data_IF_848609689979
#
_entry.id   IF_848609689979
#
_cell.length_a   1.000
_cell.length_b   1.000
_cell.length_c   1.000
_cell.angle_alpha   90.00
_cell.angle_beta   90.00
_cell.angle_gamma   90.00
#
_symmetry.space_group_name_H-M   'P 1'
#
loop_
_entity.id
_entity.type
_entity.pdbx_description
1 polymer ?
#
# COMPACT_ATOMS: atom_id res chain seq x y z
N UNK A 1 3.56 -9.32 23.48
CA UNK A 1 3.82 -7.85 22.41
C UNK A 1 5.08 -8.56 21.94
N UNK A 2 5.02 -8.77 20.58
CA UNK A 2 6.58 -8.60 20.15
C UNK A 2 6.74 -6.95 20.10
N UNK A 3 8.36 -7.08 20.51
CA UNK A 3 8.93 -5.40 20.77
C UNK A 3 8.95 -4.70 19.36
N UNK A 4 8.67 -5.42 18.03
CA UNK A 4 8.93 -5.08 16.87
C UNK A 4 8.22 -3.96 16.07
N UNK A 5 8.66 -3.03 15.50
CA UNK A 5 7.94 -2.33 14.91
C UNK A 5 7.83 -2.76 12.97
N UNK A 6 6.16 -2.58 12.83
CA UNK A 6 5.89 -3.14 11.34
C UNK A 6 5.41 -2.01 10.47
N UNK A 7 5.95 -1.52 9.45
CA UNK A 7 5.39 -0.68 8.40
C UNK A 7 4.55 -1.84 7.22
N UNK A 8 3.32 -0.24 7.29
CA UNK A 8 2.53 -1.25 6.18
C UNK A 8 2.36 0.06 5.36
N UNK A 9 2.02 -0.64 4.17
CA UNK A 9 1.30 -0.50 2.54
C UNK A 9 0.32 -1.11 2.33
N UNK A 10 -0.41 0.30 2.20
CA UNK A 10 -2.03 -0.03 1.43
C UNK A 10 -2.34 0.30 0.00
N UNK A 11 -2.47 -0.17 -0.92
CA UNK A 11 -3.54 0.33 -1.96
C UNK A 11 -4.72 0.01 -1.95
N UNK A 12 -5.36 0.87 -1.66
CA UNK A 12 -7.24 0.82 -1.49
C UNK A 12 -8.22 -0.02 -2.83
N UNK A 13 -7.47 -0.15 -3.88
CA UNK A 13 -8.12 -0.36 -5.16
C UNK A 13 -8.87 -2.17 -4.93
N UNK A 14 -9.60 -2.29 -5.92
CA UNK A 14 -10.58 -3.54 -5.78
C UNK A 14 -9.46 -4.61 -6.02
N UNK A 15 -8.01 -4.54 -6.88
CA UNK A 15 -7.31 -5.02 -7.09
C UNK A 15 -5.52 -5.08 -6.43
N UNK A 16 -5.95 -4.03 -5.46
CA UNK A 16 -4.58 -3.62 -4.05
C UNK A 16 -4.33 -4.70 -3.51
N UNK A 17 -3.58 -4.37 -2.24
CA UNK A 17 -3.32 -5.04 -1.49
C UNK A 17 -3.17 -4.35 0.14
N UNK A 18 -2.54 -4.99 1.02
CA UNK A 18 -1.83 -4.82 2.39
C UNK A 18 -1.19 -5.72 2.26
N UNK A 19 0.20 -5.04 2.61
CA UNK A 19 1.72 -5.18 2.72
C UNK A 19 2.20 -4.51 3.69
N UNK A 20 2.71 -6.09 4.93
CA UNK A 20 3.40 -5.44 5.80
C UNK A 20 4.96 -5.81 5.96
N UNK A 21 6.00 -4.86 6.03
CA UNK A 21 6.67 -4.97 5.95
C UNK A 21 8.02 -5.02 7.78
N UNK A 22 8.66 -5.93 8.49
CA UNK A 22 9.16 -5.82 9.29
C UNK A 22 10.41 -4.60 9.34
N UNK A 23 10.80 -3.76 10.45
CA UNK A 23 11.30 -2.61 10.27
C UNK A 23 12.65 -2.44 10.01
N UNK A 24 13.37 -3.74 11.18
CA UNK A 24 14.97 -4.01 11.02
C UNK A 24 15.54 -5.25 10.12
N UNK A 25 14.36 -5.86 9.85
CA UNK A 25 15.32 -7.39 8.51
C UNK A 25 14.36 -6.65 7.34
N UNK A 26 13.14 -6.02 7.09
CA UNK A 26 12.67 -5.38 5.82
C UNK A 26 11.54 -6.68 5.14
N UNK A 27 11.73 -8.31 6.11
CA UNK A 27 10.86 -9.22 5.95
C UNK A 27 9.86 -8.60 5.67
N UNK A 28 9.08 -8.89 4.49
CA UNK A 28 7.43 -8.81 3.93
C UNK A 28 6.65 -10.20 4.26
N UNK A 29 4.94 -9.26 4.17
CA UNK A 29 3.91 -10.43 4.31
C UNK A 29 2.78 -9.67 3.81
N UNK A 30 1.99 -10.26 2.50
CA UNK A 30 1.48 -9.37 1.64
C UNK A 30 -0.18 -10.24 1.52
N UNK A 31 -1.13 -9.79 1.99
CA UNK A 31 -2.36 -9.84 1.87
C UNK A 31 -3.22 -9.27 0.23
N UNK A 32 -3.57 -9.70 -0.18
CA UNK A 32 -4.74 -9.36 -1.33
C UNK A 32 -6.21 -8.66 -1.30
N UNK A 33 -6.38 -8.04 -1.62
CA UNK A 33 -7.89 -7.27 -1.65
C UNK A 33 -8.65 -8.12 -2.64
N UNK A 34 -10.02 -8.59 -2.36
CA UNK A 34 -10.56 -7.55 -1.53
C UNK A 34 -10.62 -8.43 -0.21
N UNK A 35 -10.85 -8.09 1.08
CA UNK A 35 -10.60 -8.67 2.13
C UNK A 35 -12.57 -8.05 2.75
N UNK A 36 -13.03 -9.31 3.36
CA UNK A 36 -14.69 -9.21 3.73
C UNK A 36 -14.69 -7.96 5.25
N UNK A 37 -15.47 -7.59 5.75
CA UNK A 37 -15.30 -6.56 6.55
C UNK A 37 -14.99 -6.74 8.18
N UNK A 38 -14.98 -8.29 8.35
CA UNK A 38 -14.84 -8.77 9.53
C UNK A 38 -13.30 -9.21 9.62
N UNK A 39 -13.11 -10.00 8.59
CA UNK A 39 -11.45 -10.36 8.14
C UNK A 39 -10.11 -8.96 8.19
N UNK A 40 -10.82 -7.67 7.48
CA UNK A 40 -10.31 -6.74 7.58
C UNK A 40 -10.24 -5.93 9.26
N UNK A 41 -11.15 -6.03 9.84
CA UNK A 41 -11.43 -5.43 10.94
C UNK A 41 -10.66 -6.37 12.19
N UNK A 42 -10.44 -7.77 12.28
CA UNK A 42 -9.74 -8.60 12.71
C UNK A 42 -8.39 -8.19 12.69
N UNK A 43 -7.90 -8.49 10.74
CA UNK A 43 -6.45 -8.30 10.67
C UNK A 43 -6.11 -7.02 11.65
N UNK A 44 -6.41 -6.01 11.31
CA UNK A 44 -5.86 -4.65 11.68
C UNK A 44 -5.82 -4.41 13.65
N UNK A 45 -7.33 -5.37 14.35
CA UNK A 45 -7.15 -5.24 15.58
C UNK A 45 -5.77 -6.64 16.04
N UNK A 46 -5.63 -7.62 15.73
CA UNK A 46 -4.57 -8.35 15.67
C UNK A 46 -3.12 -7.78 15.61
N UNK A 47 -3.04 -6.88 14.41
CA UNK A 47 -1.75 -5.88 14.25
C UNK A 47 -1.70 -4.84 15.09
N UNK A 48 -2.58 -4.36 15.91
CA UNK A 48 -2.58 -3.53 16.99
C UNK A 48 -2.00 -4.28 18.06
N UNK A 49 -2.37 -5.37 18.61
CA UNK A 49 -2.16 -6.34 19.81
C UNK A 49 -0.94 -7.03 19.23
N UNK A 50 -0.50 -6.91 18.17
CA UNK A 50 0.88 -8.15 18.40
C UNK A 50 2.04 -7.35 18.33
N UNK A 51 1.95 -6.02 17.47
CA UNK A 51 3.33 -5.28 17.26
C UNK A 51 3.11 -3.83 18.25
N UNK A 52 4.41 -3.15 18.81
CA UNK A 52 4.18 -2.52 19.78
C UNK A 52 4.11 -1.04 19.25
N UNK A 53 4.76 -0.94 18.00
CA UNK A 53 4.79 -0.07 16.79
C UNK A 53 4.31 -0.22 15.38
N UNK A 54 3.23 0.73 15.13
CA UNK A 54 2.86 0.36 14.10
C UNK A 54 2.62 1.33 13.12
N UNK A 55 3.13 1.35 11.84
CA UNK A 55 3.51 2.53 10.93
C UNK A 55 2.58 2.31 9.39
N UNK A 56 1.72 3.05 9.19
CA UNK A 56 0.79 2.69 8.03
C UNK A 56 0.73 4.06 6.65
N UNK A 57 1.31 3.51 5.52
CA UNK A 57 0.50 4.54 4.61
C UNK A 57 0.29 4.02 3.85
N UNK A 58 -1.11 4.68 3.60
CA UNK A 58 -2.31 4.54 2.34
C UNK A 58 -2.53 4.87 0.97
N UNK A 59 -2.55 4.76 0.50
CA UNK A 59 -2.17 5.65 -0.83
C UNK A 59 -3.47 6.82 -1.50
N UNK A 60 -3.26 7.56 -1.42
CA UNK A 60 -4.03 8.61 -1.49
C UNK A 60 -4.61 8.94 -3.03
N UNK A 61 -5.88 8.38 -3.27
CA UNK A 61 -5.97 8.54 -4.88
C UNK A 61 -7.11 8.87 -4.92
N UNK A 62 -7.43 9.88 -5.37
CA UNK A 62 -8.63 10.43 -6.12
C UNK A 62 -9.20 9.47 -6.97
N UNK A 63 -10.43 10.22 -7.14
CA UNK A 63 -11.43 9.73 -8.08
C UNK A 63 -10.89 10.23 -9.74
N UNK A 64 -11.19 9.25 -10.58
CA UNK A 64 -10.67 9.80 -11.89
C UNK A 64 -12.09 10.14 -12.71
N UNK A 65 -12.03 11.52 -13.07
CA UNK A 65 -13.24 11.85 -13.95
C UNK A 65 -13.68 11.14 -15.03
N UNK A 66 -12.57 10.31 -15.68
CA UNK A 66 -13.29 9.36 -16.80
C UNK A 66 -13.63 7.90 -16.11
N UNK A 67 -14.11 7.58 -14.80
CA UNK A 67 -14.57 6.72 -14.04
C UNK A 67 -15.99 6.63 -13.81
N UNK A 68 -16.82 5.57 -14.68
CA UNK A 68 -18.33 5.65 -14.40
C UNK A 68 -18.75 6.02 -12.72
N UNK A 69 -19.81 6.47 -12.11
CA UNK A 69 -20.35 7.02 -10.77
C UNK A 69 -20.25 5.70 -9.89
N UNK A 70 -20.71 4.67 -10.99
CA UNK A 70 -20.63 3.30 -10.29
C UNK A 70 -19.19 3.04 -9.30
N UNK A 71 -18.07 3.12 -10.08
CA UNK A 71 -16.53 2.78 -10.08
C UNK A 71 -16.24 3.88 -8.87
N UNK A 72 -16.21 5.03 -9.36
CA UNK A 72 -16.03 6.21 -7.99
C UNK A 72 -16.41 5.58 -7.18
N UNK A 73 -17.65 5.43 -6.61
CA UNK A 73 -18.83 5.34 -5.26
C UNK A 73 -18.03 3.50 -4.96
N UNK A 74 -18.04 2.52 -5.45
CA UNK A 74 -17.29 1.18 -5.01
C UNK A 74 -15.77 1.63 -4.85
N UNK A 75 -15.23 2.61 -5.31
CA UNK A 75 -13.70 2.83 -4.66
C UNK A 75 -13.81 3.39 -3.73
N UNK A 76 -14.35 4.59 -3.68
CA UNK A 76 -14.82 5.54 -2.19
C UNK A 76 -15.15 4.50 -0.99
N UNK A 77 -15.88 3.99 -1.60
CA UNK A 77 -16.33 2.26 -0.02
C UNK A 77 -15.45 2.02 0.35
N UNK A 78 -14.62 1.46 -1.06
CA UNK A 78 -13.54 0.45 -0.08
C UNK A 78 -12.69 1.03 0.27
N UNK A 79 -12.11 2.08 0.08
CA UNK A 79 -11.04 3.26 0.65
C UNK A 79 -11.49 3.35 2.03
N UNK A 80 -12.46 3.95 2.15
CA UNK A 80 -13.57 4.41 3.44
C UNK A 80 -13.29 3.28 5.24
N UNK A 81 -13.71 1.66 4.28
CA UNK A 81 -14.17 1.00 4.82
C UNK A 81 -12.27 0.76 5.33
N UNK A 82 -11.27 0.39 4.84
CA UNK A 82 -9.76 0.73 4.95
C UNK A 82 -9.71 1.48 5.91
N UNK A 83 -9.54 2.59 5.89
CA UNK A 83 -9.62 3.45 6.78
C UNK A 83 -10.23 3.40 8.01
N UNK A 84 -11.73 3.47 8.09
CA UNK A 84 -12.12 2.79 9.31
C UNK A 84 -11.62 1.92 9.74
N UNK A 85 -11.36 0.84 9.58
CA UNK A 85 -10.87 -0.61 10.06
C UNK A 85 -9.63 -0.23 10.76
N UNK A 86 -9.20 0.32 9.80
CA UNK A 86 -7.53 1.01 10.83
C UNK A 86 -7.89 1.79 12.09
N UNK A 87 -8.58 2.65 11.65
CA UNK A 87 -9.29 3.61 13.18
C UNK A 87 -9.69 2.79 14.15
N UNK A 88 -10.42 2.26 14.05
CA UNK A 88 -11.28 1.09 14.91
C UNK A 88 -10.29 0.31 15.60
N UNK A 89 -9.13 -0.02 14.69
CA UNK A 89 -7.73 -0.63 15.91
C UNK A 89 -7.27 0.16 16.94
N UNK A 90 -7.68 1.45 16.45
CA UNK A 90 -6.92 2.57 16.97
C UNK A 90 -5.52 2.74 16.88
N UNK A 91 -5.40 2.50 15.48
CA UNK A 91 -4.16 2.63 14.70
C UNK A 91 -4.23 3.79 13.71
N UNK A 92 -3.39 4.84 13.94
CA UNK A 92 -2.85 6.12 13.08
C UNK A 92 -2.51 5.57 11.05
N UNK A 93 -2.51 6.91 10.75
CA UNK A 93 -1.99 6.19 9.16
C UNK A 93 -2.05 7.70 8.48
N UNK A 94 -0.60 7.50 8.05
CA UNK A 94 -0.64 8.51 6.59
C UNK A 94 -1.22 8.66 5.31
N UNK A 95 -1.38 9.51 4.22
CA UNK A 95 -1.95 9.32 3.09
C UNK A 95 -1.16 9.81 2.52
N UNK A 96 -0.34 9.27 1.58
CA UNK A 96 0.90 9.46 0.62
C UNK A 96 0.36 9.34 -0.95
N UNK A 97 0.72 10.71 -1.65
CA UNK A 97 0.25 10.57 -3.08
C UNK A 97 1.14 9.67 -3.77
N UNK A 98 0.93 8.47 -4.89
CA UNK A 98 1.30 8.20 -6.06
C UNK A 98 2.83 9.02 -6.08
N UNK A 99 2.33 10.43 -6.76
CA UNK A 99 3.87 10.89 -6.90
C UNK A 99 5.08 10.68 -5.91
N UNK A 100 4.63 11.52 -4.41
CA UNK A 100 5.31 11.03 -3.81
C UNK A 100 6.34 9.92 -3.06
N UNK A 101 5.44 8.99 -3.19
CA UNK A 101 6.34 7.26 -3.01
C UNK A 101 6.53 7.12 -4.36
N UNK A 102 6.17 7.18 -5.43
CA UNK A 102 6.95 6.79 -6.65
C UNK A 102 8.06 7.85 -7.04
N UNK A 103 8.16 9.04 -6.22
CA UNK A 103 9.40 9.83 -6.56
C UNK A 103 10.53 9.79 -5.72
N UNK A 104 10.16 9.07 -4.20
CA UNK A 104 11.00 8.28 -3.68
C UNK A 104 12.12 7.41 -4.36
N UNK A 105 11.48 6.45 -4.97
CA UNK A 105 12.54 5.54 -5.71
C UNK A 105 12.51 6.07 -6.70
N UNK A 106 12.65 7.20 -6.99
CA UNK A 106 12.93 7.43 -8.24
C UNK A 106 12.42 7.05 -9.80
N UNK A 107 10.84 6.65 -9.50
CA UNK A 107 10.25 6.06 -10.23
C UNK A 107 9.34 7.41 -11.43
N UNK A 108 9.49 7.79 -12.27
CA UNK A 108 8.65 8.83 -13.08
C UNK A 108 8.22 8.26 -14.03
N UNK A 109 6.69 8.26 -14.99
CA UNK A 109 5.97 7.65 -15.70
C UNK A 109 6.83 8.58 -17.10
N UNK A 110 7.16 7.74 -18.38
CA UNK A 110 7.66 8.21 -19.59
C UNK A 110 6.09 8.74 -20.53
N UNK A 111 6.37 9.41 -21.36
CA UNK A 111 4.86 9.78 -22.10
C UNK A 111 3.95 8.86 -22.17
N UNK A 112 4.75 7.56 -23.24
CA UNK A 112 3.99 6.44 -23.37
C UNK A 112 3.40 5.70 -22.28
N UNK A 113 3.83 5.82 -21.05
CA UNK A 113 2.88 5.11 -19.99
C UNK A 113 1.76 5.74 -19.28
N UNK A 114 2.16 7.38 -20.06
CA UNK A 114 1.06 7.64 -19.42
C UNK A 114 -0.04 7.87 -20.53
N UNK A 115 -0.26 6.93 -21.36
CA UNK A 115 -1.04 7.15 -22.11
C UNK A 115 -2.08 5.93 -22.52
N UNK A 116 -2.47 5.60 -21.39
CA UNK A 116 -3.23 4.82 -21.03
C UNK A 116 -2.96 3.14 -21.19
N UNK A 117 -3.97 1.80 -20.90
CA UNK A 117 -3.94 0.50 -21.85
C UNK A 117 -2.57 0.11 -21.70
N UNK A 118 -1.95 -0.20 -22.82
CA UNK A 118 -0.50 -0.66 -23.13
C UNK A 118 0.20 0.22 -21.93
N UNK A 119 0.27 1.03 -22.14
CA UNK A 119 1.73 2.01 -21.24
C UNK A 119 1.50 2.33 -19.76
N UNK A 120 -0.06 2.33 -19.64
CA UNK A 120 -0.36 1.67 -18.16
C UNK A 120 0.43 -0.05 -17.51
N UNK A 121 0.30 -0.53 -18.54
CA UNK A 121 0.61 -1.90 -18.27
C UNK A 121 2.21 -1.89 -18.06
N UNK A 122 2.82 -1.14 -18.79
CA UNK A 122 4.28 -1.04 -18.93
C UNK A 122 4.68 -0.65 -17.38
N UNK A 123 4.25 0.80 -17.19
CA UNK A 123 4.02 1.19 -15.93
C UNK A 123 3.91 -0.01 -14.91
N UNK A 124 3.13 -0.40 -14.60
CA UNK A 124 2.89 -1.44 -13.33
C UNK A 124 4.16 -2.64 -13.61
N UNK A 125 4.34 -2.72 -14.63
CA UNK A 125 5.60 -4.47 -14.96
C UNK A 125 7.12 -3.61 -14.19
N UNK A 126 6.83 -2.22 -14.50
CA UNK A 126 8.26 -1.04 -14.06
C UNK A 126 8.46 -1.40 -12.44
N UNK A 127 7.23 -1.08 -12.15
CA UNK A 127 7.22 -0.87 -10.53
C UNK A 127 6.60 -2.72 -9.94
N UNK A 128 6.64 -3.72 -10.40
CA UNK A 128 6.28 -4.83 -10.11
C UNK A 128 8.47 -5.23 -10.05
N UNK A 129 8.77 -4.90 -10.77
CA UNK A 129 10.05 -5.13 -11.36
C UNK A 129 11.08 -4.73 -10.16
N UNK A 130 11.06 -3.31 -9.95
CA UNK A 130 11.32 -2.65 -8.53
C UNK A 130 11.08 -2.89 -7.49
N UNK A 131 9.98 -3.78 -7.07
CA UNK A 131 9.02 -4.59 -5.91
C UNK A 131 10.12 -5.86 -5.94
N UNK A 132 10.39 -6.65 -6.80
CA UNK A 132 10.89 -7.98 -6.78
C UNK A 132 12.47 -7.85 -6.65
N UNK A 133 12.54 -6.93 -7.49
CA UNK A 133 14.45 -6.17 -6.92
C UNK A 133 14.60 -6.46 -5.41
N UNK A 134 14.04 -5.08 -4.87
CA UNK A 134 13.73 -4.80 -3.61
C UNK A 134 13.75 -5.86 -2.74
N UNK A 135 13.19 -6.66 -2.56
CA UNK A 135 12.13 -7.73 -1.76
C UNK A 135 12.60 -9.03 -2.36
N UNK A 136 13.81 -8.92 -3.49
CA UNK A 136 14.36 -10.53 -3.56
C UNK A 136 12.95 -11.86 -3.55
N UNK A 137 11.95 -11.31 -3.91
CA UNK A 137 10.82 -11.78 -3.84
C UNK A 137 9.78 -12.50 -4.89
N UNK A 138 8.62 -13.26 -4.77
CA UNK A 138 7.64 -13.05 -6.24
C UNK A 138 6.44 -11.67 -5.44
N UNK A 139 6.36 -10.78 -6.00
CA UNK A 139 5.60 -9.99 -6.29
C UNK A 139 4.63 -9.86 -7.14
N UNK A 140 3.13 -9.84 -7.57
CA UNK A 140 2.19 -9.64 -7.88
C UNK A 140 2.15 -9.10 -8.56
N UNK A 141 1.50 -8.52 -10.01
CA UNK A 141 1.53 -7.22 -10.12
C UNK A 141 0.65 -5.99 -9.62
N UNK A 142 -0.37 -6.78 -9.32
CA UNK A 142 -1.45 -5.88 -8.33
C UNK A 142 -1.03 -5.86 -7.26
N UNK A 143 -0.22 -6.54 -6.39
CA UNK A 143 0.53 -5.92 -5.22
C UNK A 143 1.33 -5.67 -5.10
N UNK A 144 2.51 -5.22 -6.35
CA UNK A 144 3.62 -4.39 -6.69
C UNK A 144 3.57 -2.99 -5.80
N UNK A 145 2.35 -2.24 -6.17
CA UNK A 145 2.50 -0.55 -5.21
C UNK A 145 2.42 -0.86 -3.94
N UNK A 146 1.37 -1.35 -3.39
CA UNK A 146 1.38 -1.89 -1.89
C UNK A 146 2.80 -2.39 -1.20
N UNK A 147 3.61 -3.29 -1.99
CA UNK A 147 4.84 -3.70 -1.51
C UNK A 147 5.69 -2.48 -1.75
N UNK A 148 5.67 -1.40 -2.75
CA UNK A 148 6.45 -0.42 -2.95
C UNK A 148 6.03 0.69 -1.63
N UNK A 149 4.93 1.26 -1.19
CA UNK A 149 4.81 1.75 -0.49
C UNK A 149 5.11 1.23 1.06
N UNK A 150 4.79 0.05 1.35
CA UNK A 150 5.52 -0.49 2.22
C UNK A 150 6.70 -0.21 2.76
N UNK A 151 7.74 -0.52 1.63
CA UNK A 151 8.86 -0.14 1.81
C UNK A 151 9.23 1.63 2.01
N UNK A 152 8.38 2.12 1.15
CA UNK A 152 8.61 3.46 1.62
C UNK A 152 8.09 4.15 3.16
N UNK A 153 7.48 3.26 3.72
CA UNK A 153 6.91 3.59 5.23
C UNK A 153 8.52 3.47 5.74
N UNK A 154 8.44 2.22 5.73
CA UNK A 154 9.86 1.75 6.43
C UNK A 154 10.84 2.80 6.33
N UNK A 155 11.01 2.76 5.67
CA UNK A 155 12.39 3.86 4.73
C UNK A 155 12.38 5.33 5.62
N UNK A 156 11.10 6.21 5.15
CA UNK A 156 10.98 7.05 6.00
C UNK A 156 10.71 6.83 7.30
N UNK A 157 10.32 6.07 8.20
CA UNK A 157 9.79 5.89 9.31
C UNK A 157 11.55 5.69 9.98
N UNK A 158 12.49 4.84 9.58
CA UNK A 158 13.82 4.94 10.00
C UNK A 158 14.52 6.25 9.41
N UNK A 159 14.34 7.36 8.54
CA UNK A 159 14.89 8.52 8.62
C UNK A 159 14.37 9.36 9.49
N UNK A 160 13.08 9.47 10.32
CA UNK A 160 12.93 9.92 10.98
C UNK A 160 13.35 9.73 13.00
N UNK A 161 13.69 8.51 12.58
CA UNK A 161 14.30 8.19 14.06
C UNK A 161 15.96 8.61 14.29
N UNK A 162 16.15 8.92 13.22
CA UNK A 162 17.86 9.49 13.24
C UNK A 162 17.90 10.64 13.64
#
# INVERSE_FOLDING_TARGET
MDNSTRCYGVDPGKTGAIVGVDIDSGTPRGLDMPMDDDELCAFWRDTAELYSTVEITVEKVWSNPVWGRRHCFEFGRQKGRIECAITAAGLTFRRVTPTDWQGYFDMHKTPYERSGGKGQRAWKKRLQALAKQKFNGRVSLSQADAWLMAEYCRLRTLEEWK
#
